data_IF_542287713994
#
_entry.id   IF_542287713994
#
_cell.length_a   1.000
_cell.length_b   1.000
_cell.length_c   1.000
_cell.angle_alpha   90.00
_cell.angle_beta   90.00
_cell.angle_gamma   90.00
#
_symmetry.space_group_name_H-M   'P 1'
#
loop_
_entity.id
_entity.type
_entity.pdbx_description
1 polymer ?
#
# COMPACT_ATOMS: atom_id res chain seq x y z
N UNK A 1 2.29 8.23 -7.83
CA UNK A 1 2.99 6.84 -8.68
C UNK A 1 2.72 6.68 -10.17
N UNK A 2 3.56 6.25 -11.04
CA UNK A 2 3.38 5.73 -12.18
C UNK A 2 2.40 4.53 -11.94
N UNK A 3 1.66 4.09 -13.18
CA UNK A 3 1.14 3.11 -13.00
C UNK A 3 1.83 2.20 -13.40
N UNK A 4 3.37 2.22 -14.23
CA UNK A 4 4.04 1.07 -14.15
C UNK A 4 5.02 0.44 -13.27
N UNK A 5 5.09 2.38 -12.10
CA UNK A 5 5.49 2.05 -10.89
C UNK A 5 4.77 1.27 -10.05
N UNK A 6 3.43 1.42 -9.75
CA UNK A 6 2.28 0.64 -8.81
C UNK A 6 2.29 -0.55 -9.65
N UNK A 7 2.17 -1.10 -10.66
CA UNK A 7 2.59 -2.85 -10.95
C UNK A 7 3.48 -3.51 -10.26
N UNK A 8 4.89 -2.86 -10.53
CA UNK A 8 6.24 -3.23 -9.90
C UNK A 8 5.88 -3.09 -8.32
N UNK A 9 5.59 -1.96 -7.95
CA UNK A 9 5.22 -1.69 -6.65
C UNK A 9 4.25 -3.52 -5.99
N UNK A 10 2.92 -3.15 -6.50
CA UNK A 10 2.17 -4.69 -6.46
C UNK A 10 3.33 -5.74 -6.34
N UNK A 11 4.06 -6.41 -7.24
CA UNK A 11 4.45 -7.33 -7.57
C UNK A 11 5.78 -7.92 -6.29
N UNK A 12 6.45 -6.59 -5.72
CA UNK A 12 7.38 -6.89 -5.28
C UNK A 12 6.94 -6.74 -3.72
N UNK A 13 5.42 -6.32 -3.49
CA UNK A 13 4.93 -6.38 -1.98
C UNK A 13 4.20 -7.39 -2.34
N UNK A 14 4.10 -8.22 -2.80
CA UNK A 14 2.68 -9.71 -3.45
C UNK A 14 1.85 -8.87 -3.00
N UNK A 15 1.19 -8.21 -3.13
CA UNK A 15 -0.49 -6.91 -2.69
C UNK A 15 -1.28 -7.57 -3.86
N UNK A 16 -1.23 -8.64 -4.94
CA UNK A 16 -2.19 -9.26 -5.81
C UNK A 16 -3.05 -9.98 -5.02
N UNK A 17 -4.22 -10.56 -5.21
CA UNK A 17 -5.27 -11.35 -4.36
C UNK A 17 -5.51 -11.07 -2.72
N UNK A 18 -5.00 -10.17 -2.52
CA UNK A 18 -5.22 -10.00 -0.83
C UNK A 18 -6.73 -9.06 -0.89
N UNK A 19 -7.37 -8.64 -1.92
CA UNK A 19 -8.40 -7.49 -1.96
C UNK A 19 -8.19 -6.55 -1.39
N UNK A 20 -7.30 -5.52 -2.47
CA UNK A 20 -7.02 -4.44 -2.26
C UNK A 20 -7.26 -3.76 -3.38
N UNK A 21 -8.24 -2.36 -3.81
CA UNK A 21 -8.21 -1.30 -4.42
C UNK A 21 -6.96 -1.51 -5.40
N UNK A 22 -7.04 -1.21 -6.50
CA UNK A 22 -5.99 -0.21 -7.11
C UNK A 22 -5.09 1.11 -7.04
N UNK A 23 -6.69 1.57 -6.19
CA UNK A 23 -6.49 3.05 -5.35
C UNK A 23 -6.32 2.58 -4.56
N UNK A 24 -6.13 1.75 -3.17
CA UNK A 24 -5.51 1.42 -2.44
C UNK A 24 -4.19 1.36 -2.21
N UNK A 25 -3.76 1.16 -3.71
CA UNK A 25 -2.21 0.43 -3.89
C UNK A 25 -1.77 2.15 -4.05
N UNK A 26 -2.17 2.37 -4.64
CA UNK A 26 -1.46 3.69 -5.11
C UNK A 26 -1.49 4.72 -3.91
N UNK A 27 -2.21 4.46 -2.72
CA UNK A 27 -1.99 5.21 -1.15
C UNK A 27 -0.86 5.05 -0.78
N UNK A 28 -1.33 3.53 -0.36
CA UNK A 28 0.20 3.11 -0.13
C UNK A 28 1.48 3.09 -0.50
N UNK A 29 1.39 2.95 -1.69
CA UNK A 29 2.66 3.37 -2.93
C UNK A 29 3.30 4.79 -2.01
N UNK A 30 2.29 5.75 -2.50
CA UNK A 30 2.34 6.88 -2.14
C UNK A 30 2.94 7.36 -0.66
N UNK A 31 2.46 6.67 -0.01
CA UNK A 31 2.71 6.54 1.98
C UNK A 31 3.93 6.20 1.94
N UNK A 32 4.45 5.33 1.39
CA UNK A 32 5.92 4.66 1.57
C UNK A 32 6.98 5.18 0.40
N UNK A 33 6.90 5.73 -0.20
CA UNK A 33 7.33 6.86 -1.29
C UNK A 33 7.91 8.23 -0.11
N UNK A 34 6.69 8.74 0.27
CA UNK A 34 6.96 9.93 0.91
C UNK A 34 7.18 9.71 2.61
N UNK A 35 7.54 8.71 2.35
CA UNK A 35 8.05 7.94 4.29
C UNK A 35 6.75 8.36 5.08
N UNK A 36 5.70 8.82 4.98
CA UNK A 36 4.53 8.85 6.07
C UNK A 36 4.05 8.01 6.69
N UNK A 37 3.56 7.89 7.33
CA UNK A 37 2.77 6.66 8.38
C UNK A 37 1.40 6.84 7.87
N UNK A 38 0.52 5.74 7.15
CA UNK A 38 -0.46 5.34 6.79
C UNK A 38 -1.60 4.99 7.55
N UNK A 39 -3.12 5.71 8.18
CA UNK A 39 -3.98 5.36 8.91
C UNK A 39 -4.56 5.05 7.85
N UNK A 40 -5.86 4.18 8.61
CA UNK A 40 -7.13 3.64 8.06
C UNK A 40 -7.70 2.88 8.80
N UNK A 41 -8.99 3.17 8.34
CA UNK A 41 -10.23 2.01 9.69
C UNK A 41 -10.77 0.86 8.54
N UNK A 42 -10.21 0.51 7.30
CA UNK A 42 -9.95 -0.67 6.72
C UNK A 42 -9.05 -1.76 7.22
N UNK A 43 -9.55 -2.78 7.57
CA UNK A 43 -9.05 -3.86 8.40
C UNK A 43 -7.56 -4.07 7.14
N UNK A 44 -7.84 -4.88 5.79
CA UNK A 44 -7.11 -4.96 5.29
C UNK A 44 -5.82 -4.01 4.67
N UNK A 45 -6.48 -2.82 4.49
CA UNK A 45 -5.69 -1.57 3.94
C UNK A 45 -4.32 -1.63 4.97
N UNK A 46 -5.40 -1.67 6.66
CA UNK A 46 -3.94 -1.52 7.70
C UNK A 46 -3.39 -2.91 7.79
N UNK A 47 -3.41 -3.99 7.34
CA UNK A 47 -2.88 -5.24 7.38
C UNK A 47 -1.63 -4.77 6.27
N UNK A 48 -2.09 -4.50 5.35
CA UNK A 48 -1.26 -3.89 3.66
C UNK A 48 0.12 -2.75 4.34
N UNK A 49 -0.43 -1.85 5.22
CA UNK A 49 0.29 -0.78 5.93
C UNK A 49 1.47 -1.01 6.78
N UNK A 50 1.27 -2.67 7.49
CA UNK A 50 1.99 -2.94 8.30
C UNK A 50 2.98 -3.74 7.90
N UNK A 51 2.41 -4.71 6.74
CA UNK A 51 3.49 -5.47 5.92
C UNK A 51 4.38 -4.47 5.72
N UNK A 52 4.26 -3.51 4.90
CA UNK A 52 5.04 -2.26 4.66
C UNK A 52 5.75 -1.34 5.14
N UNK A 53 5.62 -1.42 6.68
CA UNK A 53 6.05 -0.69 7.17
C UNK A 53 5.79 0.38 7.65
N UNK A 54 4.74 1.01 7.24
CA UNK A 54 4.09 1.89 6.80
C UNK A 54 2.89 2.30 7.57
N UNK A 55 2.14 1.60 8.42
CA UNK A 55 1.47 1.93 9.08
C UNK A 55 1.57 2.90 10.43
N UNK A 56 0.14 3.84 10.56
CA UNK A 56 0.52 4.73 12.02
C UNK A 56 0.19 3.28 13.13
N UNK A 57 0.56 4.11 14.08
CA UNK A 57 -0.01 3.53 15.57
C UNK A 57 -0.55 3.82 16.31
#
# INVERSE_FOLDING_TARGET
ADHKEVLYFIEQHRLMGIGLGYVDVHLLASARLSRIRFWTMDKKLMEAAVKLNASYK
#
